data_IF_460987359487
#
_entry.id   IF_460987359487
#
_cell.length_a   1.000
_cell.length_b   1.000
_cell.length_c   1.000
_cell.angle_alpha   90.00
_cell.angle_beta   90.00
_cell.angle_gamma   90.00
#
_symmetry.space_group_name_H-M   'P 1'
#
loop_
_entity.id
_entity.type
_entity.pdbx_description
1 polymer ?
#
# COMPACT_ATOMS: atom_id res chain seq x y z
N UNK A 1 19.08 -38.00 -45.95
CA UNK A 1 18.33 -37.88 -44.86
C UNK A 1 18.35 -38.65 -43.41
N UNK A 2 18.51 -37.82 -42.56
CA UNK A 2 19.14 -38.53 -40.93
C UNK A 2 18.29 -38.20 -39.93
N UNK A 3 17.32 -38.81 -39.46
CA UNK A 3 16.10 -38.41 -38.46
C UNK A 3 17.13 -38.67 -37.49
N UNK A 4 17.16 -37.76 -36.52
CA UNK A 4 17.78 -37.34 -34.86
C UNK A 4 16.69 -37.35 -33.99
N UNK A 5 16.09 -38.36 -33.45
CA UNK A 5 14.97 -38.43 -32.18
C UNK A 5 15.81 -37.99 -30.83
N UNK A 6 15.21 -36.38 -30.81
CA UNK A 6 15.77 -35.86 -29.51
C UNK A 6 14.10 -36.46 -28.28
N UNK A 7 15.20 -37.02 -27.33
CA UNK A 7 14.41 -37.75 -26.30
C UNK A 7 13.94 -36.77 -25.39
N UNK A 8 12.52 -36.74 -24.90
CA UNK A 8 12.20 -35.54 -23.82
C UNK A 8 12.43 -36.45 -22.27
N UNK A 9 12.77 -35.83 -21.68
CA UNK A 9 13.10 -36.65 -19.92
C UNK A 9 12.18 -35.79 -19.04
N UNK A 10 11.18 -36.64 -18.47
CA UNK A 10 10.30 -35.98 -17.67
C UNK A 10 10.88 -36.19 -16.24
N UNK A 11 11.08 -34.82 -15.83
CA UNK A 11 11.32 -34.70 -13.70
C UNK A 11 10.10 -34.65 -13.42
N UNK A 12 9.51 -35.92 -13.18
CA UNK A 12 7.88 -35.23 -11.90
C UNK A 12 8.41 -36.50 -11.29
N UNK A 13 9.29 -36.28 -9.91
CA UNK A 13 9.87 -37.08 -9.10
C UNK A 13 9.53 -36.59 -7.61
N UNK A 14 8.88 -35.88 -7.16
CA UNK A 14 9.24 -35.60 -5.47
C UNK A 14 7.93 -36.06 -4.73
N UNK A 15 8.38 -36.78 -3.86
CA UNK A 15 7.70 -37.66 -2.81
C UNK A 15 6.64 -36.46 -1.94
N UNK A 16 4.86 -36.76 -1.73
CA UNK A 16 4.45 -36.46 -0.44
C UNK A 16 5.27 -37.23 0.51
N UNK A 17 4.98 -36.75 1.38
CA UNK A 17 5.61 -37.48 2.94
C UNK A 17 4.29 -36.96 3.75
N UNK A 18 3.39 -37.78 4.33
CA UNK A 18 2.40 -37.61 5.26
C UNK A 18 2.76 -37.27 6.75
N UNK A 19 2.20 -37.02 7.54
CA UNK A 19 2.64 -37.21 9.12
C UNK A 19 1.08 -36.90 10.18
N UNK A 20 0.69 -37.24 10.66
CA UNK A 20 -0.89 -37.48 11.29
C UNK A 20 -0.88 -35.86 11.98
N UNK A 21 -2.17 -34.89 12.23
CA UNK A 21 -3.67 -36.00 12.58
C UNK A 21 -3.67 -35.60 13.88
N UNK A 22 -4.59 -35.02 14.38
CA UNK A 22 -5.07 -34.90 15.88
C UNK A 22 -5.79 -33.18 16.02
N UNK A 23 -7.05 -32.87 16.60
CA UNK A 23 -8.05 -33.62 16.58
C UNK A 23 -10.03 -33.22 16.18
N UNK A 24 -10.20 -33.80 16.24
CA UNK A 24 -12.14 -33.25 16.10
C UNK A 24 -12.73 -32.46 17.32
N UNK A 25 -13.05 -31.38 17.39
CA UNK A 25 -14.52 -30.77 18.23
C UNK A 25 -14.83 -29.82 17.44
N UNK A 26 -15.99 -29.58 16.84
CA UNK A 26 -17.34 -30.52 17.42
C UNK A 26 -18.51 -30.17 16.13
N UNK A 27 -19.43 -30.30 16.06
CA UNK A 27 -20.20 -29.66 15.03
C UNK A 27 -22.06 -29.13 15.66
N UNK A 28 -22.72 -28.22 15.84
CA UNK A 28 -23.84 -28.20 16.06
C UNK A 28 -24.59 -27.18 14.65
N UNK A 29 -25.81 -28.35 14.18
CA UNK A 29 -26.31 -27.14 13.78
C UNK A 29 -27.14 -26.18 14.10
N UNK A 30 -27.42 -25.00 13.64
CA UNK A 30 -28.50 -24.13 13.77
C UNK A 30 -29.42 -23.56 12.44
N UNK A 31 -30.86 -23.43 12.19
CA UNK A 31 -31.43 -23.22 11.41
C UNK A 31 -31.35 -22.26 10.45
N UNK A 32 -31.62 -22.12 9.45
CA UNK A 32 -31.46 -21.06 8.41
C UNK A 32 -32.77 -19.98 8.66
N UNK A 33 -33.26 -19.27 9.71
CA UNK A 33 -34.72 -18.43 8.86
C UNK A 33 -33.98 -16.80 8.89
N UNK A 34 -34.42 -16.84 7.32
CA UNK A 34 -34.64 -15.68 6.87
C UNK A 34 -35.40 -14.23 7.47
N UNK A 35 -34.90 -13.53 8.26
CA UNK A 35 -35.56 -12.32 8.53
C UNK A 35 -34.56 -10.92 8.01
N UNK A 36 -35.07 -10.90 6.70
CA UNK A 36 -34.77 -9.46 6.46
C UNK A 36 -34.57 -8.23 7.02
N UNK A 37 -33.62 -7.79 8.16
CA UNK A 37 -33.82 -6.92 9.02
C UNK A 37 -33.32 -5.67 8.45
N UNK A 38 -33.49 -4.46 7.46
CA UNK A 38 -32.99 -3.31 6.91
C UNK A 38 -32.55 -2.84 7.84
N UNK A 39 -31.33 -2.96 8.57
CA UNK A 39 -30.92 -2.35 9.37
C UNK A 39 -29.83 -0.87 9.04
N UNK A 40 -30.82 0.02 9.32
CA UNK A 40 -30.46 1.41 9.33
C UNK A 40 -28.77 1.67 9.94
N UNK A 41 -27.95 1.66 9.46
CA UNK A 41 -26.52 1.83 9.88
C UNK A 41 -26.21 3.66 10.31
N UNK A 42 -26.86 3.43 11.58
CA UNK A 42 -26.97 4.57 12.59
C UNK A 42 -25.42 5.16 12.35
N UNK A 43 -24.73 5.55 11.48
CA UNK A 43 -23.52 6.64 11.29
C UNK A 43 -23.21 7.80 12.04
N UNK A 44 -22.49 7.64 13.36
CA UNK A 44 -22.46 8.93 14.26
C UNK A 44 -21.99 10.02 13.27
N UNK A 45 -22.49 11.25 13.84
CA UNK A 45 -22.04 12.43 13.08
C UNK A 45 -20.58 12.39 13.25
N UNK A 46 -20.00 12.19 14.45
CA UNK A 46 -18.66 12.70 14.83
C UNK A 46 -17.87 11.71 14.14
N UNK A 47 -18.44 10.43 13.52
CA UNK A 47 -17.19 9.37 13.11
C UNK A 47 -16.92 9.79 11.66
N UNK A 48 -18.28 9.95 11.14
CA UNK A 48 -18.36 10.38 9.58
C UNK A 48 -17.44 11.60 9.70
N UNK A 49 -17.40 12.81 10.04
CA UNK A 49 -16.17 14.07 10.07
C UNK A 49 -15.40 13.63 10.27
N UNK A 50 -14.86 12.66 11.35
CA UNK A 50 -13.48 12.21 10.82
C UNK A 50 -12.80 11.47 10.19
N UNK A 51 -13.48 10.37 9.31
CA UNK A 51 -13.13 9.87 8.14
C UNK A 51 -13.16 11.12 6.94
N UNK A 52 -13.78 12.21 6.95
CA UNK A 52 -14.06 13.08 5.89
C UNK A 52 -12.76 13.71 5.82
N UNK A 53 -12.43 14.29 7.39
CA UNK A 53 -11.29 14.97 7.58
C UNK A 53 -9.78 14.09 7.71
N UNK A 54 -9.66 12.67 7.54
CA UNK A 54 -8.99 11.70 7.63
C UNK A 54 -8.56 11.67 5.72
N UNK A 55 -9.21 11.94 5.16
CA UNK A 55 -8.83 12.20 3.53
C UNK A 55 -9.21 10.02 3.27
N UNK A 56 -10.14 9.28 4.18
CA UNK A 56 -10.65 8.10 3.71
C UNK A 56 -11.20 7.96 2.86
N UNK A 57 -11.76 6.66 1.70
CA UNK A 57 -12.29 6.95 0.72
C UNK A 57 -13.72 6.61 1.14
N UNK A 58 -13.63 6.41 2.48
CA UNK A 58 -15.55 5.48 2.70
C UNK A 58 -16.52 6.70 2.76
N UNK A 59 -15.95 8.00 2.32
CA UNK A 59 -17.41 8.73 2.01
C UNK A 59 -16.87 9.78 1.10
N UNK A 60 -17.72 10.68 -0.02
CA UNK A 60 -17.92 11.29 -1.31
C UNK A 60 -18.41 12.57 -0.51
N UNK A 61 -18.32 13.82 -1.09
CA UNK A 61 -19.48 14.73 -1.14
C UNK A 61 -19.71 15.00 -2.84
N UNK A 62 -20.94 14.78 -2.84
CA UNK A 62 -21.72 14.55 -4.30
C UNK A 62 -22.42 16.46 -4.24
N UNK A 63 -22.45 17.17 -5.22
CA UNK A 63 -23.00 17.87 -5.25
C UNK A 63 -24.64 18.14 -5.51
N UNK A 64 -25.16 19.30 -4.78
CA UNK A 64 -27.03 18.84 -4.87
C UNK A 64 -27.33 19.02 -5.84
N UNK A 65 -28.09 18.95 -6.55
CA UNK A 65 -28.91 19.29 -8.12
C UNK A 65 -29.77 20.87 -7.89
N UNK A 66 -30.07 21.16 -6.38
CA UNK A 66 -30.93 22.16 -6.08
C UNK A 66 -30.56 23.69 -6.48
N UNK A 67 -31.93 24.31 -6.82
CA UNK A 67 -31.42 25.71 -7.53
C UNK A 67 -31.46 26.72 -6.60
N UNK A 68 -31.53 26.28 -5.04
CA UNK A 68 -30.71 27.26 -4.17
C UNK A 68 -29.54 27.70 -4.00
N UNK A 69 -28.95 29.00 -3.65
CA UNK A 69 -27.77 29.10 -3.51
C UNK A 69 -26.87 28.62 -2.01
N UNK A 70 -27.37 28.15 -1.26
CA UNK A 70 -27.18 27.16 -0.26
C UNK A 70 -26.38 26.06 -0.68
N UNK A 71 -27.11 25.52 -1.75
CA UNK A 71 -26.33 24.05 -2.38
C UNK A 71 -24.71 24.28 -2.94
N UNK A 72 -24.58 25.59 -3.42
CA UNK A 72 -23.13 26.15 -3.42
C UNK A 72 -21.81 25.86 -2.64
N UNK A 73 -22.66 25.91 -1.55
CA UNK A 73 -21.94 26.28 0.28
C UNK A 73 -22.36 24.90 0.94
N UNK A 74 -22.98 23.60 0.32
CA UNK A 74 -23.47 22.36 1.03
C UNK A 74 -23.21 21.48 0.20
N UNK A 75 -22.64 20.45 0.46
CA UNK A 75 -22.51 18.93 -0.53
C UNK A 75 -23.59 17.95 0.43
N UNK A 76 -23.79 17.12 -0.57
CA UNK A 76 -24.66 15.53 0.08
C UNK A 76 -23.48 14.67 0.80
N UNK A 77 -23.40 13.65 1.57
CA UNK A 77 -22.46 12.92 2.13
C UNK A 77 -23.30 11.59 1.51
N UNK A 78 -22.38 10.77 0.04
CA UNK A 78 -22.56 9.34 0.06
C UNK A 78 -21.93 8.79 0.76
N UNK A 79 -22.04 7.65 1.05
CA UNK A 79 -21.20 6.19 1.73
C UNK A 79 -20.67 5.26 0.52
N UNK A 80 -19.59 4.88 0.21
CA UNK A 80 -18.65 4.27 -0.35
C UNK A 80 -18.92 2.98 -0.10
N UNK A 81 -19.77 2.05 -0.89
CA UNK A 81 -19.92 0.36 -0.42
C UNK A 81 -18.98 -0.53 -1.86
N UNK A 82 -17.73 -1.19 -1.74
CA UNK A 82 -17.48 -1.70 -2.24
C UNK A 82 -18.21 -2.85 -2.92
N UNK A 83 -18.62 -3.00 -4.05
CA UNK A 83 -19.47 -3.99 -4.81
C UNK A 83 -18.39 -5.14 -4.68
N UNK A 84 -19.03 -6.57 -3.92
CA UNK A 84 -18.44 -7.39 -4.40
C UNK A 84 -18.14 -8.19 -5.47
N UNK A 85 -19.24 -7.96 -6.29
CA UNK A 85 -19.54 -8.69 -7.74
C UNK A 85 -18.98 -7.85 -8.63
N UNK A 86 -18.50 -6.67 -8.32
CA UNK A 86 -18.10 -5.52 -9.87
C UNK A 86 -16.98 -4.43 -8.48
N UNK A 87 -15.67 -4.81 -8.41
CA UNK A 87 -15.08 -3.67 -7.52
C UNK A 87 -14.83 -2.81 -8.64
N UNK A 88 -15.00 -2.77 -9.81
CA UNK A 88 -14.77 -1.21 -10.38
C UNK A 88 -16.18 0.14 -10.58
N UNK A 89 -17.08 -0.99 -9.83
CA UNK A 89 -18.11 0.20 -9.80
C UNK A 89 -18.68 0.04 -8.53
N UNK A 90 -18.32 0.47 -7.85
CA UNK A 90 -18.52 0.98 -6.28
C UNK A 90 -20.01 1.39 -6.06
N UNK A 91 -20.34 0.99 -5.17
CA UNK A 91 -22.16 1.88 -4.88
C UNK A 91 -22.13 2.83 -4.17
N UNK A 92 -22.87 3.50 -4.41
CA UNK A 92 -23.15 4.94 -3.75
C UNK A 92 -24.15 5.08 -2.94
N UNK A 93 -24.23 4.80 -1.56
CA UNK A 93 -25.47 4.61 -0.55
C UNK A 93 -25.43 5.79 -0.15
N UNK A 94 -26.64 7.02 -0.20
CA UNK A 94 -26.98 8.25 0.64
C UNK A 94 -27.34 8.49 2.00
N UNK A 95 -26.46 9.10 2.35
CA UNK A 95 -26.71 8.99 3.72
C UNK A 95 -27.73 10.63 4.01
N UNK A 96 -28.59 10.51 5.56
CA UNK A 96 -28.60 12.03 5.48
C UNK A 96 -28.28 13.07 6.68
N UNK A 97 -26.87 13.51 5.97
CA UNK A 97 -26.08 14.09 6.12
C UNK A 97 -25.63 15.07 5.28
N UNK A 98 -25.46 16.52 5.55
CA UNK A 98 -24.89 17.34 4.25
C UNK A 98 -23.83 18.15 5.27
N UNK A 99 -22.71 18.57 4.57
CA UNK A 99 -21.51 18.86 4.69
C UNK A 99 -21.38 20.27 3.92
N UNK A 100 -21.02 21.66 5.30
CA UNK A 100 -20.39 22.66 4.75
C UNK A 100 -18.98 22.55 4.02
N UNK A 101 -19.13 22.73 2.22
CA UNK A 101 -18.08 22.77 1.72
C UNK A 101 -16.44 23.72 2.61
N UNK A 102 -16.64 24.68 3.33
CA UNK A 102 -15.49 25.29 3.84
C UNK A 102 -15.15 24.83 5.05
N UNK A 103 -16.29 24.72 5.67
CA UNK A 103 -15.20 24.23 7.77
C UNK A 103 -15.62 22.48 7.40
N UNK A 104 -16.15 22.12 6.71
CA UNK A 104 -16.62 20.33 6.82
C UNK A 104 -17.51 20.10 8.24
N UNK A 105 -18.64 21.07 8.83
CA UNK A 105 -19.85 21.24 9.71
C UNK A 105 -20.96 20.53 9.35
N UNK A 106 -20.84 19.21 9.84
CA UNK A 106 -22.09 18.30 9.35
C UNK A 106 -23.57 18.97 9.74
N UNK A 107 -24.46 18.67 8.88
CA UNK A 107 -25.87 18.79 9.30
C UNK A 107 -26.53 17.67 8.81
N UNK A 108 -27.70 17.81 9.60
CA UNK A 108 -28.98 16.73 8.94
C UNK A 108 -29.53 16.53 7.66
N UNK A 109 -29.73 15.92 6.97
CA UNK A 109 -30.66 16.48 5.32
C UNK A 109 -31.68 17.00 5.52
N UNK A 110 -32.47 16.21 6.62
CA UNK A 110 -33.79 17.15 6.68
C UNK A 110 -33.36 18.52 8.04
N UNK A 111 -32.40 18.77 8.33
CA UNK A 111 -32.38 20.38 8.51
C UNK A 111 -32.51 21.69 7.19
N UNK A 112 -33.44 22.42 7.74
CA UNK A 112 -34.05 23.23 6.74
C UNK A 112 -32.79 24.23 6.28
N UNK A 113 -33.29 24.34 4.50
CA UNK A 113 -32.66 25.46 4.31
C UNK A 113 -31.99 26.62 4.73
N UNK A 114 -33.27 27.35 5.45
CA UNK A 114 -32.90 28.58 6.20
C UNK A 114 -31.79 28.25 7.60
N UNK A 115 -31.80 27.00 8.65
CA UNK A 115 -30.99 27.05 9.32
C UNK A 115 -29.47 26.97 8.33
N UNK A 116 -29.25 26.45 7.05
CA UNK A 116 -27.83 25.89 6.29
C UNK A 116 -27.67 27.58 5.87
N UNK A 117 -28.20 28.12 5.55
CA UNK A 117 -28.11 29.71 4.94
C UNK A 117 -27.81 30.54 6.18
N UNK A 118 -27.80 30.15 7.50
CA UNK A 118 -27.92 31.24 8.72
C UNK A 118 -26.37 31.06 8.73
N UNK A 119 -25.87 29.47 8.63
CA UNK A 119 -24.24 28.86 9.14
C UNK A 119 -23.68 30.16 8.20
N UNK A 120 -22.87 30.81 9.74
CA UNK A 120 -21.91 31.53 9.12
C UNK A 120 -20.57 30.53 9.79
N UNK A 121 -19.81 30.28 8.87
CA UNK A 121 -18.46 29.58 8.76
C UNK A 121 -17.95 30.17 10.00
N UNK A 122 -17.74 29.74 11.17
CA UNK A 122 -17.23 29.61 12.29
C UNK A 122 -15.46 29.06 11.87
N UNK A 123 -14.39 30.13 10.68
CA UNK A 123 -13.68 29.61 10.64
C UNK A 123 -13.12 30.03 12.15
N UNK A 124 -12.10 29.39 12.47
CA UNK A 124 -11.38 29.68 14.06
C UNK A 124 -10.61 30.88 13.73
N UNK A 125 -11.61 31.94 14.29
CA UNK A 125 -10.85 33.12 14.98
C UNK A 125 -9.52 33.15 15.33
N UNK A 126 -8.36 33.59 14.31
CA UNK A 126 -7.19 33.08 14.96
C UNK A 126 -6.71 33.96 16.13
N UNK A 127 -6.53 32.72 17.67
CA UNK A 127 -5.22 33.55 18.59
C UNK A 127 -4.12 33.84 18.18
N UNK A 128 -3.67 34.82 18.32
CA UNK A 128 -2.66 35.14 17.76
C UNK A 128 -1.40 34.26 17.85
N UNK A 129 -1.04 33.45 17.30
CA UNK A 129 0.07 32.07 17.17
C UNK A 129 0.24 31.68 15.77
N UNK A 130 0.84 32.04 14.77
CA UNK A 130 0.93 31.50 13.48
C UNK A 130 1.22 30.19 13.08
N UNK A 131 0.40 29.00 13.75
CA UNK A 131 0.39 27.57 13.13
C UNK A 131 -1.14 27.42 12.44
N UNK A 132 -1.80 27.91 12.45
CA UNK A 132 -3.57 27.19 11.97
C UNK A 132 -3.73 27.31 10.52
N UNK A 133 -2.88 28.25 9.68
CA UNK A 133 -3.18 28.37 8.24
C UNK A 133 -2.36 27.71 7.69
N UNK A 134 -0.98 27.00 7.87
CA UNK A 134 -0.27 25.93 7.48
C UNK A 134 -0.74 24.89 6.47
N UNK A 135 -1.59 25.36 5.37
CA UNK A 135 -2.13 24.08 4.63
C UNK A 135 -0.73 23.26 4.24
N UNK A 136 0.51 23.70 4.14
CA UNK A 136 1.71 22.98 4.48
C UNK A 136 1.48 22.37 5.59
N UNK A 137 1.63 21.39 6.15
CA UNK A 137 2.59 20.93 7.21
C UNK A 137 4.02 21.55 6.88
N UNK A 138 4.36 22.22 7.86
CA UNK A 138 5.63 22.95 8.04
C UNK A 138 6.03 21.25 8.53
N UNK A 139 6.86 20.77 7.67
CA UNK A 139 7.48 19.52 7.99
C UNK A 139 8.25 20.28 9.11
N UNK A 140 8.38 19.83 10.38
CA UNK A 140 9.50 20.28 10.97
C UNK A 140 10.82 19.98 10.76
N UNK A 141 11.83 21.38 10.36
CA UNK A 141 12.34 20.89 9.84
C UNK A 141 13.78 20.57 10.13
N UNK A 142 14.40 19.43 9.67
CA UNK A 142 14.99 18.72 10.98
C UNK A 142 16.11 19.57 11.55
N UNK A 143 17.00 19.84 12.72
CA UNK A 143 17.84 20.45 13.20
C UNK A 143 19.17 20.79 12.30
N UNK A 144 19.82 21.38 12.21
CA UNK A 144 21.08 21.42 11.04
C UNK A 144 21.94 19.90 11.62
N UNK A 145 22.05 20.27 13.02
CA UNK A 145 22.85 19.15 14.09
C UNK A 145 22.35 17.90 13.24
N UNK A 146 21.52 17.78 13.25
CA UNK A 146 20.62 16.01 12.85
C UNK A 146 20.94 15.99 11.42
N UNK A 147 20.77 16.80 10.71
CA UNK A 147 21.06 16.31 9.09
C UNK A 147 22.53 15.92 9.19
N UNK A 148 23.26 16.77 9.89
CA UNK A 148 24.60 16.77 9.61
C UNK A 148 25.22 15.25 10.28
N UNK A 149 24.54 14.84 11.19
CA UNK A 149 24.77 13.70 11.74
C UNK A 149 24.21 12.36 10.63
N UNK A 150 23.06 12.55 10.67
CA UNK A 150 22.34 11.91 9.23
C UNK A 150 23.32 11.63 7.91
N UNK A 151 24.31 12.68 7.29
CA UNK A 151 24.97 12.77 6.38
C UNK A 151 25.72 11.65 6.90
N UNK A 152 26.38 11.71 7.77
CA UNK A 152 28.09 11.15 8.89
C UNK A 152 27.58 9.77 9.06
N UNK A 153 26.05 9.52 9.24
CA UNK A 153 25.68 8.04 9.08
C UNK A 153 25.45 7.22 7.98
N UNK A 154 24.57 7.81 7.14
CA UNK A 154 24.74 7.85 5.73
C UNK A 154 26.09 7.62 5.13
N UNK A 155 27.04 7.89 5.20
CA UNK A 155 28.22 7.77 4.79
C UNK A 155 29.13 6.74 4.63
N UNK A 156 29.06 6.71 6.49
CA UNK A 156 29.36 5.40 6.96
C UNK A 156 28.94 4.26 6.68
N UNK A 157 27.58 4.08 6.23
CA UNK A 157 26.83 3.04 5.72
C UNK A 157 27.22 2.90 4.46
N UNK A 158 27.16 3.65 3.20
CA UNK A 158 28.27 3.47 1.92
C UNK A 158 29.61 3.07 2.27
N UNK A 159 30.23 3.23 3.38
CA UNK A 159 31.77 2.99 2.97
C UNK A 159 31.95 1.85 3.82
N UNK A 160 31.21 1.35 4.77
CA UNK A 160 31.21 0.05 5.46
C UNK A 160 30.65 -1.33 4.94
N UNK A 161 29.17 -0.90 4.69
CA UNK A 161 28.87 -2.14 3.58
C UNK A 161 28.87 -2.22 2.62
N UNK A 162 29.76 -1.32 1.70
CA UNK A 162 30.20 -1.31 0.12
C UNK A 162 28.70 -0.93 -0.64
N UNK A 163 27.82 0.19 0.01
CA UNK A 163 26.86 0.43 -0.85
C UNK A 163 26.91 1.79 -1.78
N UNK A 164 26.11 1.37 -2.76
CA UNK A 164 26.06 2.57 -3.91
C UNK A 164 25.75 3.67 -3.17
N UNK A 165 25.83 4.93 -3.36
CA UNK A 165 25.32 6.02 -2.83
C UNK A 165 23.81 6.29 -3.25
N UNK A 166 23.10 5.68 -4.25
CA UNK A 166 22.01 5.89 -4.77
C UNK A 166 20.73 4.80 -3.99
N UNK A 167 21.81 3.96 -3.45
CA UNK A 167 20.71 2.79 -2.13
C UNK A 167 20.48 3.71 -0.89
N UNK A 168 20.54 4.56 -0.46
CA UNK A 168 20.22 5.56 0.12
C UNK A 168 18.84 6.43 0.24
N UNK A 169 18.58 6.69 -1.49
CA UNK A 169 17.33 7.07 -2.12
C UNK A 169 16.31 6.07 -3.18
N UNK A 170 16.62 4.56 -2.43
CA UNK A 170 15.89 3.67 -2.81
C UNK A 170 14.73 3.34 -2.35
N UNK A 171 13.29 3.53 -2.78
CA UNK A 171 11.50 3.79 -2.38
C UNK A 171 12.11 2.80 -1.25
N UNK A 172 12.60 1.68 -1.73
CA UNK A 172 12.27 0.03 -0.14
C UNK A 172 13.48 0.34 0.84
N UNK A 173 14.56 1.30 0.78
CA UNK A 173 15.36 2.04 2.10
C UNK A 173 14.83 3.01 3.32
N UNK A 174 13.83 3.84 2.36
CA UNK A 174 13.05 5.37 2.80
C UNK A 174 11.97 4.13 3.55
N UNK A 175 11.16 3.37 2.99
CA UNK A 175 9.63 2.53 3.58
C UNK A 175 10.51 1.87 4.91
N UNK A 176 11.85 1.04 4.82
CA UNK A 176 12.32 0.86 6.26
C UNK A 176 12.76 1.67 7.02
N UNK A 177 13.08 2.45 6.54
CA UNK A 177 13.39 3.89 7.49
C UNK A 177 12.50 4.42 8.07
N UNK A 178 11.29 4.79 8.02
CA UNK A 178 9.62 5.28 8.21
C UNK A 178 9.23 4.34 9.52
N UNK A 179 9.63 2.61 8.77
CA UNK A 179 9.12 1.81 9.94
C UNK A 179 10.02 1.83 11.34
N UNK A 180 11.09 2.13 10.82
CA UNK A 180 12.06 1.94 12.06
C UNK A 180 11.64 2.96 13.10
N UNK A 181 11.17 4.39 12.37
CA UNK A 181 11.00 5.76 12.91
C UNK A 181 9.74 5.78 14.09
N UNK A 182 8.60 5.19 13.34
CA UNK A 182 7.05 4.44 13.80
C UNK A 182 7.38 3.44 14.82
N UNK A 183 8.02 2.58 15.12
CA UNK A 183 8.52 1.28 15.95
C UNK A 183 9.19 2.43 17.17
N UNK A 184 10.14 3.28 17.35
CA UNK A 184 10.55 3.99 18.31
C UNK A 184 9.69 5.19 18.42
N UNK A 185 9.25 5.96 17.80
CA UNK A 185 7.75 6.46 18.19
C UNK A 185 6.41 5.74 19.10
N UNK A 186 6.72 4.68 18.83
CA UNK A 186 5.12 3.17 19.82
C UNK A 186 5.98 2.95 20.56
N UNK A 187 7.17 2.36 20.75
CA UNK A 187 7.79 1.46 22.00
C UNK A 187 9.45 2.06 22.36
N UNK A 188 9.52 2.97 21.89
CA UNK A 188 11.04 4.10 22.43
C UNK A 188 12.00 3.59 21.94
N UNK A 189 13.27 3.37 23.01
CA UNK A 189 14.31 2.86 22.30
C UNK A 189 14.39 1.41 22.66
N UNK A 190 14.49 0.70 21.63
CA UNK A 190 14.49 -0.69 20.94
C UNK A 190 16.18 -0.91 20.57
N UNK A 191 16.14 -2.57 20.89
CA UNK A 191 17.91 -2.88 20.03
C UNK A 191 17.24 -3.22 18.46
N UNK A 192 18.28 -2.95 17.76
CA UNK A 192 17.83 -2.84 16.34
C UNK A 192 17.78 -4.74 16.05
N UNK A 193 19.10 -4.85 16.75
CA UNK A 193 18.60 -6.38 16.61
C UNK A 193 17.80 -7.52 17.08
N UNK A 194 16.86 -7.24 17.95
CA UNK A 194 15.59 -7.31 17.97
C UNK A 194 14.40 -7.40 16.65
N UNK A 195 14.83 -6.05 15.95
CA UNK A 195 13.74 -5.76 15.20
C UNK A 195 14.25 -6.50 13.51
N UNK A 196 15.66 -6.73 13.39
CA UNK A 196 16.29 -6.85 12.18
C UNK A 196 16.27 -8.44 11.80
N UNK A 197 15.30 -8.97 10.70
CA UNK A 197 15.19 -10.37 11.00
C UNK A 197 16.46 -11.05 9.90
N UNK A 198 17.05 -12.15 10.47
CA UNK A 198 18.33 -12.81 10.05
C UNK A 198 18.01 -12.85 8.10
N UNK A 199 18.83 -12.79 7.57
CA UNK A 199 19.25 -12.70 6.33
C UNK A 199 18.56 -13.98 5.48
N UNK A 200 18.84 -15.27 6.06
CA UNK A 200 18.21 -16.41 5.74
C UNK A 200 16.77 -15.96 6.09
N UNK A 201 15.86 -15.47 6.87
CA UNK A 201 14.23 -15.66 6.92
C UNK A 201 14.00 -14.55 6.05
N UNK A 202 14.75 -13.39 5.94
CA UNK A 202 14.49 -12.35 4.02
C UNK A 202 14.37 -13.12 3.10
N UNK A 203 15.75 -14.18 2.54
CA UNK A 203 15.96 -14.78 1.43
C UNK A 203 15.09 -16.02 1.09
N UNK A 204 14.12 -16.32 2.51
CA UNK A 204 12.96 -17.41 2.43
C UNK A 204 11.71 -17.10 1.95
N UNK A 205 11.28 -15.44 2.72
CA UNK A 205 10.49 -15.11 2.62
C UNK A 205 10.28 -14.12 1.03
N UNK A 206 11.52 -13.56 0.76
CA UNK A 206 11.44 -13.30 -0.87
C UNK A 206 11.12 -14.13 -1.63
N UNK A 207 11.88 -15.64 -1.64
CA UNK A 207 11.18 -16.66 -2.71
C UNK A 207 9.28 -17.18 -2.77
N UNK A 208 9.30 -16.70 -1.27
CA UNK A 208 8.03 -17.16 -0.79
C UNK A 208 7.05 -16.49 -1.53
N UNK A 209 7.42 -15.04 -1.18
CA UNK A 209 6.58 -14.02 -1.79
C UNK A 209 6.26 -13.65 -3.30
N UNK A 210 7.76 -14.02 -3.65
CA UNK A 210 7.60 -14.12 -5.63
C UNK A 210 6.61 -15.20 -6.03
N UNK A 211 6.82 -16.06 -5.40
CA UNK A 211 5.72 -17.66 -5.74
C UNK A 211 4.30 -16.88 -5.63
N UNK A 212 4.31 -16.07 -4.68
CA UNK A 212 2.90 -15.74 -4.35
C UNK A 212 1.93 -14.84 -5.66
N UNK A 213 3.56 -13.97 -5.59
CA UNK A 213 2.72 -13.25 -6.72
C UNK A 213 2.80 -13.87 -7.85
N UNK A 214 3.80 -14.62 -7.96
CA UNK A 214 3.79 -15.44 -9.58
C UNK A 214 2.53 -15.99 -9.56
N UNK A 215 1.84 -16.92 -8.42
CA UNK A 215 0.35 -17.94 -8.70
C UNK A 215 -0.71 -16.74 -9.13
N UNK A 216 -0.82 -15.64 -8.54
CA UNK A 216 -1.88 -14.98 -8.94
C UNK A 216 -1.58 -13.88 -10.03
N UNK A 217 -0.28 -13.50 -10.88
CA UNK A 217 -0.28 -12.71 -11.72
C UNK A 217 -0.32 -13.72 -13.46
N UNK A 218 0.29 -14.83 -13.01
CA UNK A 218 0.14 -16.06 -14.07
C UNK A 218 -1.14 -16.35 -14.57
N UNK A 219 -2.49 -16.08 -13.47
CA UNK A 219 -3.26 -16.43 -14.07
C UNK A 219 -4.03 -14.92 -15.78
N UNK A 220 -3.66 -13.58 -14.94
CA UNK A 220 -3.80 -13.36 -16.24
C UNK A 220 -2.61 -12.94 -17.29
N UNK A 221 -1.47 -13.32 -17.16
CA UNK A 221 -0.34 -13.63 -18.24
C UNK A 221 -1.17 -14.88 -19.38
N UNK A 222 -1.43 -16.05 -18.49
CA UNK A 222 -1.98 -17.07 -19.29
C UNK A 222 -3.44 -17.22 -19.81
N UNK A 223 -3.87 -15.59 -19.92
CA UNK A 223 -4.94 -15.84 -20.71
C UNK A 223 -4.46 -14.90 -22.05
N UNK A 224 -3.67 -13.63 -21.47
CA UNK A 224 -2.87 -13.26 -22.68
C UNK A 224 -2.00 -13.86 -23.77
N UNK A 225 -1.62 -14.75 -23.48
CA UNK A 225 -0.99 -16.02 -24.04
C UNK A 225 -1.97 -16.57 -24.95
N UNK A 226 -2.96 -17.30 -24.41
CA UNK A 226 -4.19 -18.19 -25.08
C UNK A 226 -4.66 -17.18 -26.24
N UNK A 227 -4.94 -16.17 -26.07
CA UNK A 227 -5.54 -14.96 -26.63
C UNK A 227 -4.38 -14.25 -28.02
N UNK A 228 -3.52 -15.16 -27.83
CA UNK A 228 -1.86 -14.56 -29.21
C UNK A 228 -2.26 -13.06 -28.92
N UNK A 229 -1.96 -12.22 -27.44
CA UNK A 229 -1.69 -10.83 -27.28
C UNK A 229 -0.31 -11.09 -26.06
N UNK A 230 0.83 -11.72 -26.44
CA UNK A 230 1.80 -12.18 -25.93
C UNK A 230 3.27 -12.10 -26.78
N UNK A 231 4.05 -10.80 -26.22
CA UNK A 231 5.39 -11.49 -26.93
C UNK A 231 6.31 -11.19 -26.03
N UNK A 232 7.52 -12.09 -26.57
CA UNK A 232 8.70 -12.02 -24.80
C UNK A 232 9.86 -11.70 -26.05
N UNK A 233 10.65 -10.59 -25.01
CA UNK A 233 12.11 -10.35 -25.52
C UNK A 233 12.75 -11.73 -25.16
N UNK A 234 14.00 -11.68 -25.50
CA UNK A 234 15.09 -12.95 -24.85
C UNK A 234 16.57 -11.78 -25.24
N UNK A 235 16.99 -11.62 -24.21
CA UNK A 235 18.09 -10.60 -23.82
C UNK A 235 19.60 -11.61 -23.39
N UNK A 236 19.88 -11.77 -24.44
CA UNK A 236 21.66 -12.48 -24.37
C UNK A 236 22.70 -11.83 -24.73
N UNK A 237 23.89 -11.97 -23.47
CA UNK A 237 24.73 -11.08 -23.34
C UNK A 237 25.59 -12.28 -23.04
N UNK A 238 27.01 -12.29 -23.16
CA UNK A 238 28.54 -12.58 -23.08
C UNK A 238 29.04 -11.90 -21.98
N UNK A 239 29.11 -12.54 -20.55
CA UNK A 239 30.00 -11.57 -19.82
C UNK A 239 31.70 -11.91 -20.06
N UNK A 240 32.35 -11.00 -19.96
CA UNK A 240 33.53 -11.28 -20.53
C UNK A 240 34.58 -11.15 -19.44
N UNK A 241 34.11 -10.86 -18.06
CA UNK A 241 34.84 -10.08 -16.92
C UNK A 241 36.01 -11.43 -16.22
N UNK A 242 36.03 -12.77 -16.65
CA UNK A 242 37.23 -13.53 -16.50
C UNK A 242 38.32 -13.76 -17.94
N UNK A 243 37.94 -13.21 -18.91
CA UNK A 243 39.22 -13.06 -20.09
C UNK A 243 40.36 -12.37 -19.64
N UNK A 244 40.92 -13.01 -18.59
CA UNK A 244 42.29 -13.06 -18.67
C UNK A 244 43.42 -13.63 -20.04
N UNK A 245 44.38 -12.39 -20.60
CA UNK A 245 44.76 -13.00 -21.98
C UNK A 245 45.77 -13.34 -20.72
N UNK A 246 46.02 -15.00 -20.88
CA UNK A 246 47.49 -15.38 -20.81
C UNK A 246 48.38 -15.26 -21.46
N UNK A 247 49.09 -14.12 -22.00
CA UNK A 247 50.36 -13.40 -22.69
C UNK A 247 51.51 -14.87 -22.26
N UNK A 248 51.31 -15.93 -22.56
CA UNK A 248 52.60 -16.79 -22.73
C UNK A 248 53.48 -16.34 -23.08
N UNK A 249 54.52 -15.87 -22.89
CA UNK A 249 55.83 -15.29 -23.26
C UNK A 249 56.76 -16.38 -23.83
N UNK A 250 56.42 -17.01 -24.90
CA UNK A 250 56.74 -18.20 -25.78
C UNK A 250 57.97 -17.19 -26.79
N UNK A 251 59.49 -16.56 -25.52
CA UNK A 251 60.80 -16.41 -26.06
C UNK A 251 61.88 -15.97 -24.71
N UNK A 252 62.49 -16.56 -23.90
CA UNK A 252 63.46 -15.73 -23.49
C UNK A 252 64.13 -17.44 -22.67
N UNK A 253 64.35 -18.25 -23.42
CA UNK A 253 65.57 -19.34 -22.88
C UNK A 253 66.06 -20.27 -23.95
N UNK A 254 67.17 -19.71 -24.38
CA UNK A 254 68.15 -20.01 -25.21
C UNK A 254 69.16 -19.01 -25.29
#
# INVERSE_FOLDING_TARGET
MGSSSTQIIDENAFHDNSFASVSTINSQSADVQYAASSASINFSKTSIKRKLLKGDCDYVLVPNLGKNDVWKKFKIIMHIIPNPDNPDSPEQNPTDFVACVSCMELYSKSTSTATLSRHKCSMPSSPNTLEMYGGFKNKKRMPTNIKDEAIKKCVKYCSLDIRPMLAIKGPGFCEIGQFFLDIGARYGSTDIHDILPHPTTVSRHIVSTATKIRKIFFKKVYSSINDKYCASTCEMWTDNYKKKQLHVDHNSFY
#
